data_IF_139483418180
#
_entry.id   IF_139483418180
#
_cell.length_a   1.000
_cell.length_b   1.000
_cell.length_c   1.000
_cell.angle_alpha   90.00
_cell.angle_beta   90.00
_cell.angle_gamma   90.00
#
_symmetry.space_group_name_H-M   'P 1'
#
loop_
_entity.id
_entity.type
_entity.pdbx_description
1 polymer ?
#
# COMPACT_ATOMS: atom_id res chain seq x y z
N UNK A 1 -26.50 -3.86 13.00
CA UNK A 1 -25.19 -3.05 12.80
C UNK A 1 -25.17 -3.37 11.14
N UNK A 2 -24.90 -2.41 10.09
CA UNK A 2 -24.51 -2.94 8.77
C UNK A 2 -22.79 -2.39 9.12
N UNK A 3 -22.06 -3.24 8.87
CA UNK A 3 -20.74 -3.18 8.43
C UNK A 3 -20.25 -2.76 6.95
N UNK A 4 -19.43 -1.85 7.19
CA UNK A 4 -19.10 -1.43 5.97
C UNK A 4 -17.76 -2.23 5.65
N UNK A 5 -17.05 -2.83 4.53
CA UNK A 5 -16.20 -2.96 3.88
C UNK A 5 -15.85 -3.16 3.18
N UNK A 6 -14.29 -2.82 2.88
CA UNK A 6 -13.27 -2.39 1.87
C UNK A 6 -12.57 -3.19 1.45
N UNK A 7 -12.43 -3.75 -0.27
CA UNK A 7 -11.26 -4.02 -0.69
C UNK A 7 -10.71 -3.46 -1.28
N UNK A 8 -9.52 -3.96 -1.40
CA UNK A 8 -8.01 -3.78 -1.88
C UNK A 8 -7.40 -4.60 -2.38
N UNK A 9 -7.33 -4.24 -3.73
CA UNK A 9 -6.50 -5.22 -5.17
C UNK A 9 -4.83 -4.81 -4.66
N UNK A 10 -4.18 -5.58 -4.10
CA UNK A 10 -2.47 -5.27 -3.40
C UNK A 10 -1.92 -6.14 -4.53
N UNK A 11 -2.48 -6.81 -5.42
CA UNK A 11 -1.50 -8.47 -5.93
C UNK A 11 -0.70 -7.89 -7.31
N UNK A 12 -1.09 -6.61 -7.63
CA UNK A 12 0.08 -6.18 -9.21
C UNK A 12 1.48 -5.93 -8.39
N UNK A 13 2.04 -6.65 -9.41
CA UNK A 13 4.06 -6.23 -8.94
C UNK A 13 4.47 -4.40 -8.99
N UNK A 14 3.91 -4.18 -9.80
CA UNK A 14 4.46 -2.74 -10.59
C UNK A 14 5.69 -2.65 -11.23
N UNK A 15 5.89 -3.18 -12.38
CA UNK A 15 6.77 -2.79 -13.06
C UNK A 15 7.17 -1.52 -13.75
N UNK A 16 6.28 -0.52 -13.72
CA UNK A 16 6.68 0.77 -14.20
C UNK A 16 8.22 1.11 -12.89
N UNK A 17 7.94 0.63 -11.76
CA UNK A 17 8.74 0.87 -10.78
C UNK A 17 10.01 -0.18 -10.55
N UNK A 18 10.38 -0.84 -11.31
CA UNK A 18 11.49 -1.34 -11.60
C UNK A 18 12.83 -0.50 -11.77
N UNK A 19 13.53 -1.48 -10.84
CA UNK A 19 13.57 -2.26 -9.96
C UNK A 19 13.17 -2.30 -8.74
N UNK A 20 12.58 -1.35 -8.20
CA UNK A 20 12.43 -1.54 -6.79
C UNK A 20 11.08 -2.09 -6.27
N UNK A 21 10.54 -2.59 -7.60
CA UNK A 21 9.51 -3.78 -7.32
C UNK A 21 9.77 -4.92 -8.08
N UNK A 22 11.10 -5.49 -7.70
CA UNK A 22 11.63 -6.52 -8.19
C UNK A 22 11.36 -7.72 -7.27
N UNK A 23 11.72 -7.24 -5.91
CA UNK A 23 11.93 -8.36 -5.12
C UNK A 23 10.48 -8.33 -3.81
N UNK A 24 9.90 -6.91 -3.91
CA UNK A 24 9.28 -6.20 -2.98
C UNK A 24 7.59 -5.94 -4.15
N UNK A 25 6.81 -6.14 -3.27
CA UNK A 25 5.12 -5.82 -3.66
C UNK A 25 5.36 -4.33 -3.42
N UNK A 26 4.70 -3.92 -4.75
CA UNK A 26 4.46 -2.19 -4.92
C UNK A 26 3.66 -1.80 -3.57
N UNK A 27 2.55 -2.47 -3.38
CA UNK A 27 1.88 -1.80 -1.99
C UNK A 27 2.53 -2.20 -0.68
N UNK A 28 3.76 -2.52 -0.99
CA UNK A 28 4.68 -2.75 0.41
C UNK A 28 5.56 -1.98 0.52
N UNK A 29 6.18 -1.15 -0.59
CA UNK A 29 7.04 0.02 -0.54
C UNK A 29 6.75 1.61 0.52
N UNK A 30 8.09 1.95 1.22
CA UNK A 30 7.39 3.05 2.10
C UNK A 30 7.19 3.84 1.29
N UNK A 31 6.73 4.61 2.23
CA UNK A 31 6.09 6.12 1.97
C UNK A 31 6.08 6.74 2.97
N UNK A 32 6.66 7.97 3.64
CA UNK A 32 6.30 8.75 4.87
C UNK A 32 4.73 9.36 4.81
N UNK A 33 3.95 9.36 5.43
CA UNK A 33 2.87 9.46 5.74
C UNK A 33 2.39 11.07 6.93
N UNK A 34 1.34 11.62 6.13
CA UNK A 34 1.44 12.92 7.29
C UNK A 34 1.56 12.54 8.51
N UNK A 35 1.97 11.72 9.53
CA UNK A 35 2.06 11.70 10.83
C UNK A 35 3.69 11.97 10.68
N UNK A 36 4.68 11.70 9.80
CA UNK A 36 6.00 11.76 9.38
C UNK A 36 6.65 9.86 9.54
N UNK A 37 5.66 9.53 9.92
CA UNK A 37 5.90 7.64 9.72
C UNK A 37 6.17 7.11 8.58
N UNK A 38 7.09 6.37 8.58
CA UNK A 38 7.82 5.45 7.49
C UNK A 38 6.81 4.55 7.52
N UNK A 39 5.66 4.26 6.54
CA UNK A 39 4.32 2.93 6.09
C UNK A 39 4.76 2.67 4.75
N UNK A 40 4.46 0.94 4.59
CA UNK A 40 3.67 0.84 3.43
C UNK A 40 2.79 1.35 2.96
N UNK A 41 2.69 1.80 1.71
CA UNK A 41 1.69 2.15 0.61
C UNK A 41 0.09 1.32 1.17
N UNK A 42 0.27 0.08 1.18
CA UNK A 42 -1.07 -0.57 1.77
C UNK A 42 -1.49 -0.01 3.04
N UNK A 43 -0.97 -0.26 4.02
CA UNK A 43 -1.03 0.13 5.57
C UNK A 43 -2.03 1.99 5.64
N UNK A 44 -1.34 2.95 4.81
CA UNK A 44 -1.99 4.03 4.44
C UNK A 44 -3.40 3.91 3.80
N UNK A 45 -3.71 3.10 2.55
CA UNK A 45 -4.93 2.93 2.05
C UNK A 45 -5.82 1.84 3.27
N UNK A 46 -5.43 1.14 4.11
CA UNK A 46 -6.24 0.35 5.25
C UNK A 46 -6.50 1.26 6.55
N UNK A 47 -5.33 2.48 6.44
CA UNK A 47 -6.35 3.71 7.44
C UNK A 47 -7.20 4.43 6.89
N UNK A 48 -7.12 4.67 5.79
CA UNK A 48 -8.26 5.39 5.35
C UNK A 48 -9.42 4.97 4.81
N UNK A 49 -9.53 3.53 4.86
CA UNK A 49 -10.55 2.51 4.12
C UNK A 49 -11.51 2.27 4.72
#
# INVERSE_FOLDING_TARGET
MQTRKAVITAAGRGVRQYPASDTVQKAMLPVVDRDGLTKPVIQIIAEEA
#
